data_IF_562048777164
#
_entry.id   IF_562048777164
#
_cell.length_a   1.000
_cell.length_b   1.000
_cell.length_c   1.000
_cell.angle_alpha   90.00
_cell.angle_beta   90.00
_cell.angle_gamma   90.00
#
_symmetry.space_group_name_H-M   'P 1'
#
loop_
_entity.id
_entity.type
_entity.pdbx_description
1 polymer ?
#
# COMPACT_ATOMS: atom_id res chain seq x y z
N UNK A 1 0.23 -2.32 -33.92
CA UNK A 1 1.21 -1.55 -32.95
C UNK A 1 0.41 -1.71 -31.61
N UNK A 2 0.84 -2.13 -31.01
CA UNK A 2 -0.04 -2.06 -29.03
C UNK A 2 0.13 -1.04 -28.78
N UNK A 3 -0.60 0.06 -28.22
CA UNK A 3 -0.50 0.81 -27.68
C UNK A 3 0.17 0.98 -26.27
N UNK A 4 1.31 1.87 -26.56
CA UNK A 4 1.92 1.89 -24.76
C UNK A 4 1.08 1.97 -23.92
N UNK A 5 1.14 1.03 -22.83
CA UNK A 5 0.24 0.64 -21.50
C UNK A 5 0.60 2.26 -20.67
N UNK A 6 -0.37 3.27 -20.28
CA UNK A 6 -0.67 4.50 -19.96
C UNK A 6 -0.24 4.68 -18.46
N UNK A 7 0.21 3.27 -17.54
CA UNK A 7 0.56 3.55 -16.13
C UNK A 7 1.67 2.53 -15.89
N UNK A 8 2.04 3.51 -15.10
CA UNK A 8 3.39 2.85 -14.25
C UNK A 8 3.19 2.25 -12.75
N UNK A 9 3.30 1.14 -12.25
CA UNK A 9 3.12 0.42 -11.47
C UNK A 9 4.23 0.73 -10.19
N UNK A 10 4.38 1.39 -9.15
CA UNK A 10 4.56 1.61 -8.06
C UNK A 10 4.72 0.60 -6.76
N UNK A 11 6.30 0.27 -6.30
CA UNK A 11 5.68 -0.21 -5.11
C UNK A 11 7.49 -0.23 -4.28
N UNK A 12 6.97 -0.48 -2.63
CA UNK A 12 8.49 0.02 -2.06
C UNK A 12 9.45 -1.28 -2.04
N UNK A 13 10.50 -1.06 -1.54
CA UNK A 13 10.98 -2.77 -1.49
C UNK A 13 12.53 -2.40 -0.84
N UNK A 14 12.85 -3.36 0.16
CA UNK A 14 13.59 -3.00 1.32
C UNK A 14 14.47 -4.38 1.35
N UNK A 15 15.40 -4.74 2.45
CA UNK A 15 15.91 -5.83 2.65
C UNK A 15 15.25 -6.51 3.51
N UNK A 16 15.07 -7.72 3.47
CA UNK A 16 14.12 -8.54 4.46
C UNK A 16 13.36 -9.60 4.54
N UNK A 17 12.10 -9.22 4.52
CA UNK A 17 10.72 -9.79 4.40
C UNK A 17 10.42 -8.86 2.57
N UNK A 18 10.37 -7.76 2.64
CA UNK A 18 9.67 -6.77 1.56
C UNK A 18 10.53 -7.22 0.23
N UNK A 19 11.53 -7.34 0.18
CA UNK A 19 12.01 -7.78 -1.29
C UNK A 19 11.63 -9.35 -1.78
N UNK A 20 11.49 -10.31 -0.89
CA UNK A 20 10.46 -11.26 -1.50
C UNK A 20 9.00 -11.02 -1.95
N UNK A 21 8.42 -10.06 -1.00
CA UNK A 21 6.98 -9.85 -1.20
C UNK A 21 7.37 -9.05 -2.42
N UNK A 22 8.25 -8.14 -2.66
CA UNK A 22 8.19 -7.53 -3.99
C UNK A 22 8.81 -8.51 -5.17
N UNK A 23 9.44 -9.14 -4.93
CA UNK A 23 9.40 -10.49 -6.16
C UNK A 23 8.29 -11.29 -6.58
N UNK A 24 7.43 -11.76 -5.88
CA UNK A 24 6.25 -12.13 -5.73
C UNK A 24 5.11 -10.76 -6.51
N UNK A 25 5.07 -10.15 -6.04
CA UNK A 25 4.45 -8.98 -6.69
C UNK A 25 4.59 -8.92 -8.30
N UNK A 26 5.72 -8.59 -8.66
CA UNK A 26 6.76 -8.55 -9.96
C UNK A 26 6.29 -9.40 -10.69
N UNK A 27 6.70 -10.79 -10.16
CA UNK A 27 6.61 -12.26 -11.11
C UNK A 27 5.10 -12.14 -11.15
N UNK A 28 4.04 -12.25 -10.66
CA UNK A 28 2.41 -12.54 -10.45
C UNK A 28 1.89 -11.45 -11.58
N UNK A 29 2.75 -9.95 -11.52
CA UNK A 29 1.92 -9.02 -11.72
C UNK A 29 2.26 -9.80 -13.65
N UNK A 30 3.54 -10.10 -13.86
CA UNK A 30 3.91 -10.56 -15.40
C UNK A 30 3.33 -11.47 -15.49
N UNK A 31 3.30 -12.71 -14.87
CA UNK A 31 2.31 -13.70 -15.39
C UNK A 31 1.01 -13.77 -15.87
N UNK A 32 0.37 -12.97 -14.52
CA UNK A 32 -1.25 -13.09 -14.20
C UNK A 32 -1.80 -11.71 -14.54
N UNK A 33 -0.66 -10.50 -14.66
CA UNK A 33 -1.55 -9.12 -14.48
C UNK A 33 -2.28 -8.98 -16.56
N UNK A 34 -2.45 -9.76 -17.30
CA UNK A 34 -2.98 -9.96 -18.58
C UNK A 34 -2.04 -8.45 -19.98
N UNK A 35 -3.18 -7.44 -20.05
CA UNK A 35 -2.35 -6.34 -20.95
C UNK A 35 -1.95 -5.61 -20.46
N UNK A 36 -1.71 -5.57 -18.36
CA UNK A 36 -1.18 -5.12 -17.96
C UNK A 36 0.23 -5.30 -17.45
N UNK A 37 0.57 -6.79 -18.05
CA UNK A 37 1.60 -7.67 -17.82
C UNK A 37 2.54 -6.74 -18.06
N UNK A 38 3.19 -6.16 -18.98
CA UNK A 38 4.28 -5.34 -19.59
C UNK A 38 4.31 -4.05 -19.23
N UNK A 39 2.80 -3.67 -17.80
CA UNK A 39 3.10 -1.83 -17.35
C UNK A 39 4.86 -1.80 -17.25
N UNK A 40 5.24 -0.97 -17.04
CA UNK A 40 6.06 0.00 -16.32
C UNK A 40 6.23 -0.34 -14.92
N UNK A 41 7.60 -0.50 -14.17
CA UNK A 41 7.79 -0.83 -12.63
C UNK A 41 9.01 -0.16 -12.42
N UNK A 42 8.39 0.75 -11.18
CA UNK A 42 9.65 1.51 -10.57
C UNK A 42 9.13 0.84 -8.70
N UNK A 43 10.66 -0.20 -7.97
CA UNK A 43 10.70 -0.53 -7.27
C UNK A 43 11.38 0.71 -6.54
N UNK A 44 11.12 1.23 -5.12
CA UNK A 44 11.60 2.22 -4.40
C UNK A 44 12.09 1.67 -3.13
N UNK A 45 13.56 1.62 -3.25
CA UNK A 45 13.82 1.47 -1.71
C UNK A 45 14.02 3.11 -1.19
N UNK A 46 13.08 3.50 0.01
CA UNK A 46 12.77 4.81 0.55
C UNK A 46 13.49 5.35 1.45
N UNK A 47 14.12 4.11 2.11
CA UNK A 47 15.35 4.85 3.37
C UNK A 47 16.29 4.25 3.51
N UNK A 48 17.47 4.69 4.33
CA UNK A 48 18.55 3.52 4.52
C UNK A 48 18.44 2.44 4.88
N UNK A 49 19.22 1.23 4.87
CA UNK A 49 19.01 0.22 4.89
C UNK A 49 19.93 -0.94 4.37
N UNK A 50 20.04 -2.46 4.50
CA UNK A 50 21.06 -2.98 4.12
C UNK A 50 20.90 -3.20 2.42
N UNK A 51 21.55 -3.41 1.97
CA UNK A 51 21.58 -3.78 0.25
C UNK A 51 20.31 -4.98 0.40
N UNK A 52 20.10 -4.94 -0.82
CA UNK A 52 19.11 -5.95 -1.62
C UNK A 52 19.68 -7.24 -1.95
N UNK A 53 19.14 -8.19 -1.70
CA UNK A 53 19.81 -9.25 -2.05
C UNK A 53 20.23 -9.63 -3.52
N UNK A 54 21.38 -10.40 -4.04
CA UNK A 54 21.22 -10.72 -5.35
C UNK A 54 20.37 -11.11 -6.18
N UNK A 55 19.33 -12.02 -5.37
CA UNK A 55 18.43 -12.49 -6.59
C UNK A 55 16.84 -11.35 -6.78
N UNK A 56 16.96 -10.17 -6.14
CA UNK A 56 16.11 -9.12 -5.88
C UNK A 56 16.92 -8.86 -7.48
N UNK A 57 18.01 -8.25 -7.43
CA UNK A 57 18.58 -7.86 -8.48
C UNK A 57 18.12 -8.44 -9.90
N UNK A 58 18.46 -9.91 -9.87
CA UNK A 58 17.82 -10.80 -10.90
C UNK A 58 17.08 -10.66 -11.06
N UNK A 59 15.84 -10.90 -10.44
CA UNK A 59 14.50 -10.29 -10.39
C UNK A 59 14.14 -8.90 -11.30
N UNK A 60 14.91 -8.21 -10.90
CA UNK A 60 14.74 -6.47 -11.43
C UNK A 60 15.17 -6.60 -13.06
N UNK A 61 16.44 -7.02 -12.89
CA UNK A 61 16.94 -7.43 -14.64
C UNK A 61 16.06 -8.20 -15.49
N UNK A 62 15.48 -9.29 -14.82
CA UNK A 62 14.96 -10.20 -15.98
C UNK A 62 13.32 -9.57 -16.24
N UNK A 63 12.34 -8.70 -15.29
CA UNK A 63 11.35 -8.26 -15.64
C UNK A 63 11.60 -7.02 -15.83
N UNK A 64 12.35 -6.22 -15.97
CA UNK A 64 12.63 -4.89 -16.41
C UNK A 64 11.95 -3.72 -15.73
N UNK A 65 12.26 -4.19 -14.11
CA UNK A 65 11.73 -3.10 -13.19
C UNK A 65 13.12 -2.16 -12.85
N UNK A 66 13.31 -0.80 -12.85
CA UNK A 66 13.70 0.36 -12.56
C UNK A 66 13.51 0.33 -10.87
N UNK A 67 14.94 0.13 -10.39
CA UNK A 67 14.88 0.17 -9.06
C UNK A 67 15.43 1.85 -8.62
N UNK A 68 14.83 2.35 -7.95
CA UNK A 68 15.32 4.01 -7.05
C UNK A 68 16.10 3.50 -5.44
N UNK A 69 16.91 3.64 -5.68
CA UNK A 69 17.52 3.88 -4.56
C UNK A 69 17.64 5.33 -3.43
N UNK A 70 16.56 5.94 -2.90
CA UNK A 70 16.35 7.41 -2.44
C UNK A 70 16.91 6.97 -1.36
N UNK A 71 18.55 7.28 -1.29
CA UNK A 71 19.05 7.45 -0.18
C UNK A 71 19.86 8.68 0.21
N UNK A 72 19.45 9.74 -0.94
CA UNK A 72 19.97 10.76 -0.74
C UNK A 72 20.37 11.77 -0.13
N UNK A 73 19.05 11.64 1.32
CA UNK A 73 19.30 12.74 2.43
C UNK A 73 18.12 11.62 3.33
N UNK A 74 18.62 11.62 4.49
CA UNK A 74 17.96 11.39 5.92
C UNK A 74 16.68 12.34 6.23
N UNK A 75 15.49 11.73 5.80
CA UNK A 75 14.17 12.24 5.87
C UNK A 75 14.05 12.87 7.25
N UNK A 76 12.51 13.40 7.50
CA UNK A 76 12.53 13.40 9.19
C UNK A 76 11.53 12.52 9.34
N UNK A 77 11.21 11.58 9.34
CA UNK A 77 10.43 10.51 9.60
C UNK A 77 10.92 8.84 9.14
N UNK A 78 11.93 8.88 8.60
CA UNK A 78 12.70 7.39 8.19
C UNK A 78 12.68 6.15 9.33
N UNK A 79 12.21 6.66 10.17
CA UNK A 79 12.18 5.84 11.30
C UNK A 79 10.62 5.13 11.08
N UNK A 80 9.50 5.84 10.63
CA UNK A 80 8.14 5.25 10.45
C UNK A 80 8.09 4.81 9.26
N UNK A 81 7.86 3.78 9.21
CA UNK A 81 7.17 2.88 8.03
C UNK A 81 6.22 2.77 7.11
N UNK A 82 5.72 3.97 7.88
CA UNK A 82 3.99 3.93 6.77
C UNK A 82 4.91 5.67 5.88
N UNK A 83 5.87 6.05 5.94
CA UNK A 83 6.48 7.29 5.39
C UNK A 83 6.83 6.29 4.16
N UNK A 84 7.08 5.00 4.14
CA UNK A 84 8.39 4.92 2.95
C UNK A 84 7.56 5.28 1.77
N UNK A 85 5.64 4.86 1.70
CA UNK A 85 5.22 5.01 0.38
C UNK A 85 5.07 6.69 -0.14
N UNK A 86 4.79 7.52 0.86
CA UNK A 86 5.01 8.97 -0.04
C UNK A 86 6.51 9.50 -0.38
N UNK A 87 7.19 8.94 0.30
CA UNK A 87 8.53 9.42 -0.35
C UNK A 87 8.59 8.50 -1.41
N UNK A 88 8.26 7.15 -1.76
CA UNK A 88 8.64 6.01 -2.84
C UNK A 88 7.93 6.77 -3.97
N UNK A 89 6.38 7.13 -4.01
CA UNK A 89 6.04 7.73 -4.94
C UNK A 89 6.27 9.23 -5.15
N UNK A 90 6.80 10.05 -4.57
CA UNK A 90 7.56 11.51 -5.01
C UNK A 90 8.36 10.78 -6.07
N UNK A 91 9.67 9.90 -5.14
CA UNK A 91 10.97 9.58 -6.01
C UNK A 91 10.64 9.33 -7.65
N UNK A 92 9.48 7.85 -7.68
CA UNK A 92 9.11 7.60 -8.54
C UNK A 92 8.54 8.65 -9.61
N UNK A 93 7.64 9.41 -8.97
CA UNK A 93 6.57 10.27 -10.34
C UNK A 93 7.16 10.96 -11.11
N UNK A 94 8.46 11.66 -10.76
CA UNK A 94 9.74 12.46 -11.26
C UNK A 94 10.30 11.73 -12.62
N UNK A 95 10.05 9.50 -12.45
CA UNK A 95 10.99 8.88 -13.22
C UNK A 95 9.60 8.46 -14.13
N UNK A 96 8.66 8.59 -13.86
CA UNK A 96 7.31 7.95 -14.37
C UNK A 96 7.32 8.83 -15.91
N UNK A 97 7.30 8.24 -17.10
CA UNK A 97 6.50 8.64 -17.88
C UNK A 97 5.31 8.39 -18.83
N UNK A 98 4.33 7.61 -18.19
CA UNK A 98 3.24 7.56 -18.27
C UNK A 98 2.33 8.22 -17.78
N UNK A 99 0.64 7.85 -17.90
CA UNK A 99 -0.22 8.70 -17.93
C UNK A 99 -0.66 8.88 -16.28
N UNK A 100 -0.49 7.46 -15.64
CA UNK A 100 -0.88 6.94 -14.05
C UNK A 100 0.03 6.66 -13.81
N UNK A 101 -0.10 6.66 -12.03
CA UNK A 101 0.88 6.03 -11.58
C UNK A 101 -0.12 5.02 -10.12
N UNK A 102 -0.06 3.57 -10.53
CA UNK A 102 -0.05 3.21 -9.38
C UNK A 102 0.65 2.71 -8.38
N UNK A 103 -0.18 2.51 -7.12
CA UNK A 103 0.74 2.20 -6.03
C UNK A 103 0.13 0.76 -5.87
N UNK A 104 0.80 -0.47 -5.33
CA UNK A 104 0.59 -1.28 -5.09
C UNK A 104 1.68 -2.15 -3.79
N UNK A 105 0.67 -2.16 -2.55
CA UNK A 105 2.10 -2.76 -1.46
C UNK A 105 2.99 -3.56 -1.92
N UNK A 106 3.92 -4.35 -1.15
CA UNK A 106 4.57 -4.95 -1.73
C UNK A 106 4.02 -6.66 -1.49
N UNK A 107 3.15 -6.45 -0.50
CA UNK A 107 2.52 -7.95 -0.11
C UNK A 107 0.77 -8.21 -0.92
N UNK A 108 0.97 -7.30 -2.05
CA UNK A 108 0.18 -7.47 -3.19
C UNK A 108 0.24 -8.74 -4.81
N UNK A 109 -0.63 -9.65 -4.56
CA UNK A 109 -0.40 -10.46 -5.00
C UNK A 109 -1.05 -10.49 -6.31
N UNK A 110 -0.86 -10.47 -7.75
CA UNK A 110 -1.94 -10.37 -8.82
C UNK A 110 -2.47 -11.75 -9.21
N UNK A 111 -3.66 -12.10 -9.37
CA UNK A 111 -4.45 -13.46 -9.32
C UNK A 111 -4.98 -13.47 -10.77
N UNK A 112 -5.35 -11.90 -11.23
CA UNK A 112 -5.52 -11.70 -13.06
C UNK A 112 -5.31 -10.62 -13.18
N UNK A 113 -6.12 -10.08 -14.55
CA UNK A 113 -5.49 -8.81 -15.16
C UNK A 113 -6.63 -8.14 -14.24
N UNK A 114 -5.78 -6.69 -14.03
CA UNK A 114 -6.31 -5.65 -13.07
C UNK A 114 -6.87 -4.51 -14.14
N UNK A 115 -7.52 -4.61 -14.73
CA UNK A 115 -7.68 -3.43 -16.02
C UNK A 115 -8.77 -2.27 -15.45
N UNK A 116 -9.12 -2.40 -14.11
CA UNK A 116 -9.99 -1.31 -13.50
C UNK A 116 -8.83 -0.40 -12.82
N UNK A 117 -7.43 -0.75 -12.81
CA UNK A 117 -6.57 0.12 -12.87
C UNK A 117 -6.60 0.95 -13.74
N UNK A 118 -7.29 1.15 -15.21
CA UNK A 118 -6.57 2.13 -15.93
C UNK A 118 -7.77 2.78 -15.35
N UNK A 119 -7.40 4.60 -15.20
CA UNK A 119 -8.52 5.57 -14.73
C UNK A 119 -9.21 5.89 -16.14
N UNK A 120 -10.34 5.81 -15.59
CA UNK A 120 -11.39 6.20 -17.02
C UNK A 120 -11.21 7.49 -17.47
N UNK A 121 -11.74 8.28 -18.51
CA UNK A 121 -11.66 9.95 -18.78
C UNK A 121 -12.78 10.73 -17.31
N UNK A 122 -12.50 11.72 -17.12
CA UNK A 122 -12.83 12.56 -15.95
C UNK A 122 -12.77 11.88 -14.43
N UNK A 123 -11.81 10.33 -14.51
CA UNK A 123 -11.59 10.18 -13.29
C UNK A 123 -10.11 10.49 -13.01
N UNK A 124 -9.70 10.82 -11.75
CA UNK A 124 -8.14 11.46 -11.49
C UNK A 124 -7.50 10.50 -10.13
N UNK A 125 -8.61 9.75 -9.44
CA UNK A 125 -7.99 8.99 -8.74
C UNK A 125 -8.62 7.95 -7.99
N UNK A 126 -8.34 6.34 -7.94
CA UNK A 126 -9.21 5.69 -7.61
C UNK A 126 -8.34 4.85 -6.50
N UNK A 127 -8.88 4.08 -5.39
CA UNK A 127 -8.89 3.62 -4.17
C UNK A 127 -9.48 2.66 -3.91
N UNK A 128 -9.42 1.72 -3.10
CA UNK A 128 -10.62 0.71 -2.13
C UNK A 128 -10.57 1.16 -1.00
N UNK A 129 -12.01 1.32 -0.63
CA UNK A 129 -12.53 1.83 0.40
C UNK A 129 -12.10 0.77 1.59
N UNK A 130 -11.76 1.37 2.75
CA UNK A 130 -11.00 0.32 3.69
C UNK A 130 -11.84 -0.11 4.72
N UNK A 131 -11.76 -0.88 5.39
CA UNK A 131 -12.56 -1.29 7.02
C UNK A 131 -12.53 -0.48 7.54
N UNK A 132 -14.03 0.00 8.64
CA UNK A 132 -14.06 0.84 9.68
C UNK A 132 -12.93 1.50 10.45
N UNK A 133 -12.10 0.32 10.60
CA UNK A 133 -11.18 0.61 11.47
C UNK A 133 -10.33 2.00 11.39
N UNK A 134 -10.47 3.65 11.86
CA UNK A 134 -9.40 4.43 11.83
C UNK A 134 -10.41 5.30 10.93
N UNK A 135 -11.70 4.97 10.51
CA UNK A 135 -12.49 5.72 9.75
C UNK A 135 -13.54 6.17 11.24
N UNK A 136 -14.18 7.43 10.64
CA UNK A 136 -15.52 8.02 11.70
C UNK A 136 -16.72 7.77 11.00
N UNK A 137 -17.72 6.97 11.55
CA UNK A 137 -19.04 7.49 11.21
C UNK A 137 -19.97 8.42 11.11
N UNK A 138 -19.44 9.62 12.12
CA UNK A 138 -20.34 10.63 12.30
C UNK A 138 -19.49 11.35 13.81
N UNK A 139 -20.70 12.35 13.70
CA UNK A 139 -20.38 12.89 15.60
C UNK A 139 -20.43 12.23 16.64
N UNK A 140 -20.99 11.19 16.46
CA UNK A 140 -20.93 10.60 18.16
C UNK A 140 -19.88 9.11 17.86
N UNK A 141 -19.38 9.00 16.91
CA UNK A 141 -18.29 8.06 16.67
C UNK A 141 -17.22 8.15 17.82
N UNK A 142 -16.21 7.39 18.24
CA UNK A 142 -15.26 7.36 19.05
C UNK A 142 -13.94 8.21 18.20
N UNK A 143 -13.57 7.83 16.60
CA UNK A 143 -12.81 8.76 16.06
C UNK A 143 -13.51 9.86 15.49
N UNK A 144 -14.44 10.79 16.07
CA UNK A 144 -14.59 12.15 14.98
C UNK A 144 -13.84 13.25 15.29
N UNK A 145 -13.32 13.53 16.58
CA UNK A 145 -12.43 14.31 17.46
C UNK A 145 -11.33 13.91 16.59
N UNK A 146 -10.78 12.95 16.51
CA UNK A 146 -9.76 12.84 15.67
C UNK A 146 -9.89 13.22 14.45
N UNK A 147 -10.57 13.05 13.98
CA UNK A 147 -11.36 13.28 12.37
C UNK A 147 -11.34 14.82 12.25
N UNK A 148 -11.94 15.63 13.08
CA UNK A 148 -11.76 17.42 13.56
C UNK A 148 -10.63 17.46 13.34
N UNK A 149 -9.61 17.17 14.70
CA UNK A 149 -8.05 17.52 14.50
C UNK A 149 -7.01 17.30 13.49
N UNK A 150 -7.12 15.99 12.66
CA UNK A 150 -6.25 16.11 11.07
C UNK A 150 -6.95 17.05 10.10
N UNK A 151 -8.77 16.82 10.09
CA UNK A 151 -8.67 18.10 8.91
C UNK A 151 -8.36 19.56 9.38
N UNK A 152 -8.69 19.95 10.93
CA UNK A 152 -7.89 21.28 11.13
C UNK A 152 -6.45 21.56 10.56
N UNK A 153 -6.21 20.56 11.07
CA UNK A 153 -4.38 20.32 10.88
C UNK A 153 -4.02 20.47 9.12
N UNK A 154 -4.86 19.82 8.50
CA UNK A 154 -4.70 19.81 6.88
C UNK A 154 -5.32 21.54 6.42
N UNK A 155 -6.09 21.85 6.97
CA UNK A 155 -7.13 22.88 6.82
C UNK A 155 -8.53 22.34 5.48
N UNK A 156 -8.78 21.53 6.54
CA UNK A 156 -9.99 21.13 5.84
C UNK A 156 -11.44 21.05 6.91
N UNK A 157 -12.43 20.83 5.96
CA UNK A 157 -13.61 21.27 6.80
C UNK A 157 -14.32 19.94 6.71
N UNK A 158 -14.77 19.06 7.81
CA UNK A 158 -14.77 18.07 8.57
C UNK A 158 -16.12 17.26 7.11
N UNK A 159 -17.51 18.25 7.27
CA UNK A 159 -18.42 18.85 6.87
C UNK A 159 -18.05 18.09 5.25
N UNK A 160 -17.29 19.16 4.69
CA UNK A 160 -17.24 19.04 2.95
C UNK A 160 -16.54 17.55 2.60
N UNK A 161 -15.84 16.77 3.40
CA UNK A 161 -15.70 15.20 3.29
C UNK A 161 -16.97 14.73 2.79
N UNK A 162 -16.42 13.78 1.69
CA UNK A 162 -18.14 12.91 1.53
C UNK A 162 -17.67 11.61 2.22
N UNK A 163 -18.79 10.68 1.93
CA UNK A 163 -18.97 9.71 2.51
C UNK A 163 -18.83 8.66 1.71
N UNK A 164 -18.63 7.09 2.13
CA UNK A 164 -18.15 6.06 1.16
C UNK A 164 -18.60 5.17 2.49
N UNK A 165 -18.77 3.96 1.12
CA UNK A 165 -19.49 2.61 2.43
C UNK A 165 -18.31 1.42 2.27
N UNK A 166 -17.77 1.20 3.74
CA UNK A 166 -16.55 -0.34 3.27
C UNK A 166 -16.99 -1.06 2.99
N UNK A 167 -15.82 -1.93 2.14
CA UNK A 167 -16.58 -2.92 0.96
C UNK A 167 -16.90 -4.27 2.45
N UNK A 168 -16.15 -4.40 3.91
CA UNK A 168 -16.14 -5.36 4.02
C UNK A 168 -17.52 -5.61 5.19
N UNK A 169 -17.66 -4.18 5.77
CA UNK A 169 -18.66 -3.70 6.42
C UNK A 169 -19.97 -3.47 6.32
N UNK A 170 -19.97 -2.67 5.20
CA UNK A 170 -20.91 -1.82 4.00
C UNK A 170 -21.06 -0.67 4.93
N UNK A 171 -20.42 -0.23 5.81
CA UNK A 171 -20.57 0.86 6.96
C UNK A 171 -20.22 2.20 6.04
N UNK A 172 -21.18 3.23 6.35
CA UNK A 172 -20.95 4.62 6.04
C UNK A 172 -20.03 5.26 6.52
N UNK A 173 -18.79 5.31 6.09
CA UNK A 173 -17.96 6.49 6.61
C UNK A 173 -17.22 7.38 6.26
N UNK A 174 -16.51 8.70 6.84
CA UNK A 174 -15.85 9.58 5.79
C UNK A 174 -15.15 9.27 4.82
N UNK A 175 -14.40 9.98 4.40
CA UNK A 175 -13.73 10.43 3.26
C UNK A 175 -12.24 9.05 3.25
N UNK A 176 -12.42 7.88 3.37
CA UNK A 176 -11.17 7.28 4.19
C UNK A 176 -11.18 5.93 3.36
N UNK A 177 -9.79 5.49 2.73
CA UNK A 177 -9.77 4.10 1.76
C UNK A 177 -8.86 3.62 2.31
N UNK A 178 -8.15 2.16 2.13
CA UNK A 178 -7.21 1.67 2.24
C UNK A 178 -6.20 1.88 1.17
N UNK A 179 -4.79 2.12 1.92
CA UNK A 179 -3.65 2.11 1.24
C UNK A 179 -2.66 1.42 0.36
N UNK A 180 -3.29 -0.02 0.01
CA UNK A 180 -2.64 -0.94 -0.19
C UNK A 180 -2.76 -0.80 -1.81
N UNK A 181 -3.66 -0.51 -2.34
CA UNK A 181 -3.78 -0.29 -4.33
C UNK A 181 -4.83 1.34 -4.11
N UNK A 182 -4.05 1.64 -4.96
CA UNK A 182 -4.58 2.81 -5.35
C UNK A 182 -4.00 3.31 -6.61
N UNK A 183 -4.91 4.91 -7.50
CA UNK A 183 -4.13 4.92 -8.62
C UNK A 183 -4.39 6.38 -8.67
N UNK A 184 -3.89 7.51 -9.76
CA UNK A 184 -3.50 8.71 -9.92
C UNK A 184 -3.18 9.34 -10.94
N UNK A 185 -3.97 9.99 -11.49
CA UNK A 185 -3.10 10.55 -12.63
C UNK A 185 -1.88 11.49 -12.40
N UNK A 186 -1.04 11.48 -12.79
CA UNK A 186 0.87 11.71 -12.68
C UNK A 186 1.00 12.93 -12.33
N UNK A 187 0.41 13.93 -13.52
CA UNK A 187 0.27 15.24 -13.27
C UNK A 187 -0.76 15.95 -12.07
N UNK A 188 -1.43 15.45 -11.24
CA UNK A 188 -2.54 16.13 -10.88
C UNK A 188 -1.48 16.26 -9.41
N UNK A 189 -0.19 16.56 -9.05
CA UNK A 189 0.55 16.73 -8.03
C UNK A 189 -0.29 15.80 -6.69
N UNK A 190 -0.65 15.34 -7.04
CA UNK A 190 -1.08 14.20 -5.63
C UNK A 190 0.19 13.51 -4.66
N UNK A 191 1.30 13.19 -5.59
CA UNK A 191 2.33 12.64 -4.98
C UNK A 191 3.04 13.54 -3.98
N UNK A 192 3.27 14.56 -4.20
CA UNK A 192 4.23 15.89 -3.19
C UNK A 192 3.23 16.51 -2.80
N UNK A 193 1.84 16.45 -2.48
CA UNK A 193 0.75 16.96 -1.58
C UNK A 193 0.60 15.93 -0.76
N UNK A 194 0.58 14.37 -1.11
CA UNK A 194 0.65 13.30 -0.35
C UNK A 194 1.41 13.10 0.24
N UNK A 195 2.63 13.46 0.32
CA UNK A 195 3.61 13.49 1.22
C UNK A 195 3.92 14.34 2.19
N UNK A 196 3.51 15.66 1.97
CA UNK A 196 3.22 17.30 2.72
C UNK A 196 2.33 16.27 3.68
N UNK A 197 1.01 16.53 3.41
CA UNK A 197 -0.09 16.56 4.01
C UNK A 197 1.03 15.09 5.28
N UNK A 198 1.03 14.11 4.85
CA UNK A 198 1.81 12.73 5.75
C UNK A 198 2.50 12.90 6.82
N UNK A 199 3.46 14.48 6.91
CA UNK A 199 3.98 15.01 7.07
C UNK A 199 3.40 15.89 8.10
N UNK A 200 2.60 16.85 7.80
CA UNK A 200 1.94 17.48 8.69
C UNK A 200 0.96 16.86 9.98
N UNK A 201 0.70 15.26 9.66
CA UNK A 201 -0.02 15.06 10.21
C UNK A 201 1.02 14.30 11.43
N UNK A 202 2.00 13.86 10.77
CA UNK A 202 3.16 13.59 11.94
C UNK A 202 3.49 14.82 13.21
N UNK A 203 3.82 15.93 12.46
CA UNK A 203 4.14 17.11 13.41
C UNK A 203 3.09 17.72 14.31
N UNK A 204 1.73 17.66 13.55
CA UNK A 204 0.79 18.03 14.43
C UNK A 204 0.80 16.61 15.93
N UNK A 205 1.70 15.78 15.48
CA UNK A 205 1.47 14.95 16.97
C UNK A 205 0.21 14.78 17.72
N UNK A 206 -1.27 14.30 16.70
CA UNK A 206 -2.39 13.26 17.05
C UNK A 206 -2.12 12.58 16.75
N UNK A 207 -3.16 12.00 17.60
CA UNK A 207 -3.06 10.44 17.96
C UNK A 207 -4.30 9.86 17.92
N UNK A 208 -4.93 8.78 17.28
CA UNK A 208 -6.49 8.20 17.27
C UNK A 208 -6.34 7.14 18.73
N UNK A 209 -7.28 7.10 19.88
CA UNK A 209 -7.52 6.04 20.73
C UNK A 209 -7.51 4.69 19.77
N UNK A 210 -8.04 4.29 18.86
CA UNK A 210 -8.17 3.26 18.24
C UNK A 210 -6.85 2.65 17.19
N UNK A 211 -6.36 3.55 16.39
CA UNK A 211 -5.04 3.07 16.03
C UNK A 211 -3.95 3.85 15.98
N UNK A 212 -4.03 4.81 17.27
CA UNK A 212 -2.73 5.33 17.42
C UNK A 212 -2.16 6.37 16.50
N UNK A 213 -1.10 6.54 16.23
CA UNK A 213 -0.64 7.51 14.60
C UNK A 213 0.08 6.60 13.79
N UNK A 214 -0.86 5.30 13.87
CA UNK A 214 -0.01 4.24 12.38
C UNK A 214 -1.04 4.18 11.46
N UNK A 215 -1.06 4.01 10.53
CA UNK A 215 -1.60 4.47 9.08
C UNK A 215 -1.52 5.89 8.92
N UNK A 216 -0.68 6.63 9.03
CA UNK A 216 -0.70 7.92 8.88
C UNK A 216 -0.74 8.29 6.90
N UNK A 217 -0.29 7.29 6.15
CA UNK A 217 -0.47 7.48 4.51
C UNK A 217 -1.82 7.12 4.55
N UNK A 218 -2.15 6.18 5.55
CA UNK A 218 -3.82 5.76 4.96
C UNK A 218 -4.70 6.60 5.21
N UNK A 219 -4.66 7.59 6.32
CA UNK A 219 -4.97 8.54 6.41
C UNK A 219 -5.23 10.05 5.64
N UNK A 220 -3.90 10.30 5.20
CA UNK A 220 -4.00 11.12 4.61
C UNK A 220 -4.13 10.96 3.47
N UNK A 221 -4.40 9.40 2.64
CA UNK A 221 -4.87 9.49 1.13
C UNK A 221 -6.31 9.81 0.16
N UNK A 222 -7.34 9.68 1.05
CA UNK A 222 -8.18 10.13 0.88
C UNK A 222 -8.41 11.72 0.98
N UNK A 223 -8.17 12.15 2.31
CA UNK A 223 -7.95 13.67 2.39
C UNK A 223 -6.69 14.77 1.09
N UNK A 224 -5.78 14.03 0.97
CA UNK A 224 -5.07 14.67 -0.23
C UNK A 224 -5.87 14.46 -1.46
N UNK A 225 -6.75 13.54 -1.81
CA UNK A 225 -7.54 13.58 -2.97
C UNK A 225 -8.19 14.98 -3.20
N UNK A 226 -9.53 14.91 -1.94
CA UNK A 226 -10.11 15.81 -1.74
C UNK A 226 -9.33 16.95 -1.67
N UNK A 227 -8.47 17.58 -0.85
CA UNK A 227 -8.21 18.72 -1.16
C UNK A 227 -7.63 19.43 -2.06
N UNK A 228 -6.87 18.55 -2.95
CA UNK A 228 -6.55 18.37 -4.32
C UNK A 228 -8.05 18.63 -5.74
N UNK A 229 -8.94 18.68 -5.00
CA UNK A 229 -10.33 18.42 -5.64
C UNK A 229 -10.05 17.55 -6.80
N UNK A 230 -9.69 16.25 -6.57
CA UNK A 230 -9.81 14.99 -7.43
C UNK A 230 -11.28 14.29 -7.72
N UNK A 231 -11.26 14.10 -9.65
CA UNK A 231 -12.38 13.09 -9.56
C UNK A 231 -12.26 11.94 -9.19
N UNK A 232 -12.66 11.47 -8.46
CA UNK A 232 -12.85 10.09 -7.99
C UNK A 232 -13.77 9.09 -7.64
N UNK A 233 -13.33 7.18 -8.25
CA UNK A 233 -14.34 6.44 -8.00
C UNK A 233 -13.66 5.42 -6.95
N UNK A 234 -14.21 4.69 -6.25
CA UNK A 234 -14.37 3.79 -5.69
C UNK A 234 -13.64 2.31 -6.15
N UNK A 235 -12.58 1.86 -6.41
CA UNK A 235 -12.03 0.44 -6.82
C UNK A 235 -13.04 -0.48 -6.08
N UNK A 236 -13.39 -1.63 -6.85
CA UNK A 236 -14.02 -3.02 -6.45
C UNK A 236 -12.55 -3.71 -5.75
N UNK A 237 -13.52 -4.36 -4.12
CA UNK A 237 -13.10 -5.02 -3.67
C UNK A 237 -12.07 -6.33 -3.68
N UNK A 238 -12.61 -6.37 -5.53
CA UNK A 238 -11.37 -7.49 -6.15
C UNK A 238 -10.17 -7.14 -6.68
N UNK A 239 -10.32 -5.66 -6.29
CA UNK A 239 -8.63 -5.00 -6.68
C UNK A 239 -7.75 -4.74 -5.22
N UNK A 240 -8.50 -5.08 -4.00
CA UNK A 240 -7.61 -5.09 -3.08
C UNK A 240 -8.26 -6.20 -2.12
N UNK A 241 -8.08 -7.16 -2.37
CA UNK A 241 -8.82 -8.44 -1.46
C UNK A 241 -8.13 -8.68 -0.24
N UNK A 242 -8.29 -8.52 0.68
CA UNK A 242 -8.06 -8.46 2.36
C UNK A 242 -8.04 -10.02 2.81
N UNK A 243 -6.70 -11.02 2.91
CA UNK A 243 -6.46 -12.11 3.68
C UNK A 243 -5.55 -12.23 4.26
N UNK A 244 -5.74 -12.30 5.76
CA UNK A 244 -4.57 -12.78 6.65
C UNK A 244 -4.95 -13.99 7.49
N UNK A 245 -4.23 -14.47 8.22
CA UNK A 245 -4.44 -15.36 9.47
C UNK A 245 -5.21 -14.58 10.49
N UNK A 246 -5.70 -13.51 10.74
CA UNK A 246 -6.24 -13.00 11.98
C UNK A 246 -7.66 -12.58 11.53
N UNK A 247 -7.82 -12.38 10.49
CA UNK A 247 -9.14 -12.31 9.52
C UNK A 247 -9.79 -13.05 8.73
N UNK A 248 -9.59 -14.20 8.27
CA UNK A 248 -9.66 -15.38 7.51
C UNK A 248 -11.03 -15.68 7.99
N UNK A 249 -10.96 -15.99 9.66
CA UNK A 249 -12.54 -16.70 9.61
C UNK A 249 -13.67 -15.81 9.51
N UNK A 250 -13.76 -14.24 9.50
CA UNK A 250 -14.55 -13.73 9.91
C UNK A 250 -14.34 -13.16 8.39
N UNK A 251 -13.64 -12.63 7.64
CA UNK A 251 -13.75 -11.56 6.07
C UNK A 251 -13.62 -13.02 5.17
N UNK A 252 -12.71 -13.67 5.08
CA UNK A 252 -12.85 -14.97 3.88
C UNK A 252 -14.26 -15.11 3.28
N UNK A 253 -14.63 -15.07 2.33
CA UNK A 253 -15.68 -15.41 1.50
C UNK A 253 -15.30 -15.73 -0.32
N UNK A 254 -15.33 -17.54 -0.60
CA UNK A 254 -14.36 -17.96 -1.35
C UNK A 254 -15.54 -17.50 -3.02
N UNK A 255 -16.53 -16.93 -2.89
CA UNK A 255 -16.97 -16.21 -4.11
C UNK A 255 -16.20 -14.63 -4.27
N UNK A 256 -15.96 -14.03 -3.56
CA UNK A 256 -15.25 -12.86 -3.33
C UNK A 256 -13.41 -12.61 -3.73
N UNK A 257 -13.23 -13.74 -3.78
CA UNK A 257 -11.89 -14.52 -3.60
C UNK A 257 -11.65 -14.63 -4.79
N UNK A 258 -12.73 -15.13 -5.72
CA UNK A 258 -13.05 -15.60 -7.22
C UNK A 258 -12.72 -14.65 -7.95
N UNK A 259 -13.68 -13.70 -7.72
CA UNK A 259 -13.38 -12.29 -7.83
C UNK A 259 -12.23 -11.54 -7.62
N UNK A 260 -11.62 -12.17 -7.03
CA UNK A 260 -10.27 -10.83 -7.18
C UNK A 260 -9.38 -11.23 -7.87
N UNK A 261 -8.91 -10.18 -8.66
CA UNK A 261 -7.79 -9.27 -9.47
C UNK A 261 -6.45 -9.25 -8.21
N UNK A 262 -6.48 -8.78 -7.46
CA UNK A 262 -5.31 -8.59 -6.68
C UNK A 262 -5.75 -9.21 -4.98
N UNK A 263 -5.18 -9.97 -4.82
CA UNK A 263 -5.13 -10.03 -3.17
C UNK A 263 -3.62 -9.51 -2.31
N UNK A 264 -4.46 -9.02 -1.59
CA UNK A 264 -3.68 -8.32 -0.22
C UNK A 264 -3.48 -9.13 0.74
N UNK A 265 -2.68 -9.92 0.51
CA UNK A 265 -2.31 -10.91 1.53
C UNK A 265 -1.30 -11.21 2.67
N UNK A 266 -1.11 -10.01 3.27
CA UNK A 266 -0.81 -9.39 4.26
C UNK A 266 1.02 -10.44 4.69
N UNK A 267 -0.30 -11.77 5.99
CA UNK A 267 0.73 -12.37 6.32
C UNK A 267 0.37 -14.09 6.01
N UNK A 268 -0.84 -14.26 5.25
CA UNK A 268 -1.24 -15.65 4.35
C UNK A 268 -0.58 -16.33 3.69
N UNK A 269 0.97 -15.67 3.08
CA UNK A 269 1.87 -16.14 2.20
C UNK A 269 2.92 -16.96 2.82
N UNK A 270 2.95 -16.72 4.64
CA UNK A 270 3.91 -17.02 5.53
C UNK A 270 3.74 -18.58 5.93
N UNK A 271 5.08 -19.48 6.33
CA UNK A 271 4.82 -21.16 6.94
C UNK A 271 3.27 -21.10 7.57
N UNK A 272 3.33 -20.47 8.64
CA UNK A 272 1.60 -20.71 9.37
C UNK A 272 0.99 -20.89 8.82
N UNK A 273 0.12 -19.70 7.77
CA UNK A 273 -0.92 -19.97 7.13
C UNK A 273 -0.95 -20.43 5.83
N UNK A 274 0.15 -20.46 5.55
CA UNK A 274 0.31 -20.86 4.00
C UNK A 274 -0.23 -22.40 3.21
N UNK A 275 -0.56 -23.19 4.34
CA UNK A 275 -1.57 -24.16 3.45
C UNK A 275 -3.05 -23.61 3.04
N UNK A 276 -3.44 -22.96 4.33
CA UNK A 276 -4.73 -22.53 4.03
C UNK A 276 -4.92 -21.54 2.51
N UNK A 277 -4.35 -20.57 2.80
CA UNK A 277 -3.77 -19.47 1.75
C UNK A 277 -3.61 -20.36 0.04
N UNK A 278 -2.74 -21.25 0.30
CA UNK A 278 -2.88 -21.85 -1.07
C UNK A 278 -3.85 -22.88 -1.74
N UNK A 279 -4.64 -23.96 -0.41
CA UNK A 279 -5.59 -24.06 -0.69
C UNK A 279 -7.01 -23.65 -1.66
N UNK A 280 -7.50 -22.11 -0.52
CA UNK A 280 -8.24 -21.02 -0.90
C UNK A 280 -7.59 -20.77 -2.64
N UNK A 281 -6.41 -20.53 -2.58
CA UNK A 281 -6.25 -20.02 -3.81
C UNK A 281 -6.23 -20.99 -5.25
N UNK A 282 -5.99 -22.23 -4.76
CA UNK A 282 -5.73 -23.11 -5.86
C UNK A 282 -7.51 -23.59 -6.28
N UNK A 283 -8.89 -23.70 -5.04
CA UNK A 283 -9.87 -23.23 -5.51
C UNK A 283 -10.00 -22.15 -6.29
N UNK A 284 -9.90 -21.47 -5.98
CA UNK A 284 -10.35 -19.92 -6.97
C UNK A 284 -9.35 -19.43 -8.22
N UNK A 285 -8.23 -19.38 -7.86
CA UNK A 285 -7.43 -19.40 -9.04
C UNK A 285 -6.30 -20.44 -9.57
N UNK A 286 -6.69 -21.51 -9.93
CA UNK A 286 -5.53 -22.64 -9.76
C UNK A 286 -5.01 -22.43 -11.07
N UNK A 287 -4.74 -21.49 -11.62
CA UNK A 287 -2.82 -21.36 -12.65
C UNK A 287 -2.56 -20.28 -11.77
N UNK A 288 -2.64 -19.39 -10.88
CA UNK A 288 -1.78 -18.68 -9.68
C UNK A 288 -1.46 -19.60 -8.83
N UNK A 289 -2.59 -20.59 -7.84
CA UNK A 289 -1.80 -21.46 -6.93
C UNK A 289 -1.17 -22.87 -7.15
N UNK A 290 -1.10 -23.51 -8.81
CA UNK A 290 0.25 -24.12 -8.82
C UNK A 290 0.99 -23.27 -8.99
N UNK A 291 1.10 -22.54 -9.78
CA UNK A 291 2.65 -21.36 -10.12
C UNK A 291 3.20 -21.38 -8.55
N UNK A 292 2.43 -20.85 -7.22
CA UNK A 292 2.58 -20.89 -5.76
C UNK A 292 2.92 -22.17 -5.15
N UNK A 293 2.63 -22.89 -5.56
CA UNK A 293 3.02 -24.29 -5.26
C UNK A 293 4.56 -24.85 -5.58
N UNK A 294 4.74 -23.96 -6.59
CA UNK A 294 6.34 -24.16 -7.25
C UNK A 294 7.49 -23.21 -6.35
N UNK A 295 6.73 -22.53 -5.69
CA UNK A 295 7.60 -21.44 -4.56
C UNK A 295 7.69 -21.93 -3.55
N UNK A 296 6.39 -22.79 -2.93
CA UNK A 296 6.42 -22.91 -1.35
C UNK A 296 5.95 -21.58 -0.33
N UNK A 297 6.29 -21.42 0.93
CA UNK A 297 5.70 -20.41 1.69
C UNK A 297 6.97 -19.69 1.65
N UNK A 298 6.47 -18.67 1.89
CA UNK A 298 7.64 -17.29 1.88
C UNK A 298 8.32 -17.11 3.12
N UNK A 299 10.05 -17.01 2.73
CA UNK A 299 10.97 -17.10 3.99
C UNK A 299 11.48 -16.03 3.72
N UNK A 300 12.12 -15.76 5.36
CA UNK A 300 12.72 -14.47 4.55
C UNK A 300 14.27 -15.27 5.01
N UNK A 301 15.13 -14.92 3.74
CA UNK A 301 15.92 -15.24 2.81
C UNK A 301 17.41 -14.13 3.55
N UNK A 302 17.25 -13.32 4.03
CA UNK A 302 18.48 -12.74 4.31
C UNK A 302 19.25 -13.31 5.60
N UNK A 303 20.26 -12.67 5.05
CA UNK A 303 21.86 -13.47 5.80
C UNK A 303 21.86 -13.57 7.01
N UNK A 304 22.24 -13.94 7.90
CA UNK A 304 22.17 -14.07 9.39
C UNK A 304 22.96 -12.92 9.80
N UNK A 305 24.37 -12.58 9.68
CA UNK A 305 25.29 -11.75 9.39
C UNK A 305 23.96 -10.25 9.11
N UNK A 306 23.20 -10.16 8.14
CA UNK A 306 22.25 -8.62 7.54
C UNK A 306 21.25 -8.62 8.66
N UNK A 307 20.69 -9.91 9.34
CA UNK A 307 19.89 -9.90 10.24
C UNK A 307 19.91 -9.56 11.72
N UNK A 308 21.58 -9.80 11.86
CA UNK A 308 22.18 -9.29 13.19
C UNK A 308 22.58 -7.56 12.61
N UNK A 309 22.94 -7.47 12.02
CA UNK A 309 23.08 -5.86 11.18
C UNK A 309 22.48 -4.98 11.32
N UNK A 310 21.10 -5.72 10.99
CA UNK A 310 19.64 -4.77 10.99
C UNK A 310 18.90 -4.28 12.61
N UNK A 311 19.43 -5.05 13.80
CA UNK A 311 18.92 -4.81 14.74
C UNK A 311 19.31 -3.22 15.53
N UNK A 312 20.57 -2.95 15.30
CA UNK A 312 20.80 -1.57 15.69
C UNK A 312 19.97 -0.16 14.99
N UNK A 313 19.44 -0.69 13.47
CA UNK A 313 19.03 0.13 13.23
C UNK A 313 17.37 -0.16 13.52
N UNK A 314 17.05 -0.80 13.48
CA UNK A 314 15.75 -1.32 14.12
C UNK A 314 15.25 -0.48 15.92
N UNK A 315 16.50 -1.38 15.90
CA UNK A 315 16.31 0.00 17.82
C UNK A 315 16.12 1.16 17.75
N UNK A 316 17.53 1.69 17.18
CA UNK A 316 16.96 3.41 16.50
C UNK A 316 15.84 3.92 15.91
N UNK A 317 14.94 2.92 15.37
CA UNK A 317 13.88 3.41 15.03
C UNK A 317 12.48 3.42 15.55
N UNK A 318 13.15 2.19 16.62
CA UNK A 318 12.01 1.94 17.67
C UNK A 318 12.05 2.96 18.54
N UNK A 319 13.18 3.41 18.86
CA UNK A 319 13.32 4.52 20.07
C UNK A 319 12.60 5.80 19.75
N UNK A 320 13.30 6.26 18.44
CA UNK A 320 12.74 7.56 17.67
C UNK A 320 10.99 7.36 17.60
N UNK A 321 10.23 6.52 17.27
CA UNK A 321 9.09 6.14 17.42
C UNK A 321 8.15 6.11 18.69
N UNK A 322 9.23 5.89 19.85
CA UNK A 322 8.39 5.57 21.10
C UNK A 322 8.52 7.33 21.57
N UNK A 323 9.50 7.92 20.75
CA UNK A 323 9.88 9.44 21.67
C UNK A 323 8.88 10.22 20.98
N UNK A 324 8.59 10.27 19.86
CA UNK A 324 7.02 10.84 19.38
C UNK A 324 5.80 10.68 19.34
N UNK A 325 5.92 8.85 19.82
CA UNK A 325 4.35 8.62 20.56
C UNK A 325 4.65 9.52 21.96
N UNK A 326 5.50 9.51 22.91
CA UNK A 326 5.45 9.97 24.21
C UNK A 326 4.65 11.82 24.16
N UNK A 327 4.75 11.86 22.79
CA UNK A 327 4.73 13.47 22.65
C UNK A 327 3.10 13.67 21.71
N UNK A 328 2.66 12.47 22.01
CA UNK A 328 1.12 12.76 20.95
C UNK A 328 -0.02 12.91 21.88
N UNK A 329 -0.38 13.77 21.48
CA UNK A 329 -2.11 13.93 22.34
C UNK A 329 -3.19 12.82 21.34
N UNK A 330 -3.70 12.04 22.58
CA UNK A 330 -4.50 11.46 22.20
C UNK A 330 -6.16 12.05 22.00
N UNK A 331 -6.50 12.07 20.83
CA UNK A 331 -8.06 12.32 20.67
C UNK A 331 -9.06 10.96 20.67
#
# INVERSE_FOLDING_TARGET
>A
MVSPIPLTIVCCVESGSLESQTRYLVESLRRFGGSLAQAPIIAVTPRLGLPLQAATHQCFDRFEVEHISSLRSPTRYTWNGFMNKPYALLAATERAKTDMIVWLDSDILVAGEPTTLLLPDGIDFQACTADQSGATTGPDDEMAAYWEGICQCLGLELESLPWVITAHEQAKVRFYFNSGVFVYRRLSKFAPQYLENCIRLLDSRLSSKVCGFFYTDQVALGLTAHQLGLSWQPLPLSHNYSMSSLTYDSWYREEELREARLIHYHDAVWPPFWPTFLSCVQKTHPNVGKWLDTLGPMQNTAPLPYRAMNKPLKMMRDWQRSQHQATCTVL
#
